data_IF_282855476205
#
_entry.id   IF_282855476205
#
_cell.length_a   1.000
_cell.length_b   1.000
_cell.length_c   1.000
_cell.angle_alpha   90.00
_cell.angle_beta   90.00
_cell.angle_gamma   90.00
#
_symmetry.space_group_name_H-M   'P 1'
#
loop_
_entity.id
_entity.type
_entity.pdbx_description
1 polymer ?
#
# COMPACT_ATOMS: atom_id res chain seq x y z
N UNK A 1 15.07 13.19 9.06
CA UNK A 1 15.92 13.18 8.25
C UNK A 1 15.72 12.49 6.48
N UNK A 2 16.50 12.27 6.05
CA UNK A 2 15.90 11.23 4.62
C UNK A 2 16.08 9.52 4.75
N UNK A 3 15.00 8.88 4.76
CA UNK A 3 15.06 7.71 4.85
C UNK A 3 15.94 7.09 3.80
N UNK A 4 16.77 5.89 4.52
CA UNK A 4 17.54 5.42 3.45
C UNK A 4 16.96 4.37 2.74
N UNK A 5 15.71 3.78 3.32
CA UNK A 5 15.42 2.65 2.48
C UNK A 5 13.24 3.29 2.26
N UNK A 6 12.49 2.85 1.66
CA UNK A 6 11.46 3.11 1.84
C UNK A 6 10.91 1.71 0.99
N UNK A 7 9.46 1.03 1.67
CA UNK A 7 8.87 -0.15 0.96
C UNK A 7 7.65 0.63 -0.19
N UNK A 8 8.36 -0.09 -1.33
CA UNK A 8 7.53 0.43 -2.25
C UNK A 8 6.00 -0.21 -2.76
N UNK A 9 6.07 -1.57 -2.44
CA UNK A 9 5.36 -2.73 -3.00
C UNK A 9 4.99 -3.28 -1.45
N UNK A 10 3.57 -2.69 -0.94
CA UNK A 10 3.55 -3.72 0.62
C UNK A 10 1.83 -3.81 0.74
N UNK A 11 1.18 -4.80 1.24
CA UNK A 11 0.15 -5.15 1.09
C UNK A 11 -0.93 -4.58 2.82
N UNK A 12 -1.87 -4.65 2.65
CA UNK A 12 -2.42 -4.72 3.88
C UNK A 12 -3.73 -5.85 4.08
N UNK A 13 -4.32 -5.75 5.12
CA UNK A 13 -5.54 -6.54 5.35
C UNK A 13 -6.56 -5.88 4.26
N UNK A 14 -6.12 -5.12 3.18
CA UNK A 14 -7.36 -4.65 2.43
C UNK A 14 -7.18 -5.35 0.91
N UNK A 15 -5.68 -5.86 0.55
CA UNK A 15 -5.79 -7.35 0.03
C UNK A 15 -6.35 -8.32 0.86
N UNK A 16 -8.10 -8.37 0.36
CA UNK A 16 -8.89 -9.24 1.39
C UNK A 16 -8.80 -11.08 1.67
N UNK A 17 -7.38 -11.49 0.55
CA UNK A 17 -7.29 -13.03 0.54
C UNK A 17 -5.58 -13.05 1.26
N UNK A 18 -5.33 -12.11 1.19
CA UNK A 18 -3.43 -12.69 1.87
C UNK A 18 -2.83 -11.65 2.31
N UNK A 19 -3.37 -10.56 2.75
CA UNK A 19 -2.45 -9.32 3.04
C UNK A 19 -3.13 -9.22 5.06
N UNK A 20 -2.08 -9.21 5.74
CA UNK A 20 -2.43 -9.72 7.03
C UNK A 20 -2.22 -8.09 8.27
N UNK A 21 -1.87 -7.35 7.30
CA UNK A 21 -1.24 -6.26 8.22
C UNK A 21 -1.88 -5.08 8.45
N UNK A 22 -2.74 -4.63 9.58
CA UNK A 22 -3.68 -3.59 9.67
C UNK A 22 -3.17 -2.43 9.33
N UNK A 23 -4.05 -1.29 8.84
CA UNK A 23 -3.33 -0.31 8.21
C UNK A 23 -2.54 0.80 9.81
N UNK A 24 -3.13 0.48 10.58
CA UNK A 24 -2.64 0.75 11.71
C UNK A 24 -1.54 0.42 12.61
N UNK A 25 -1.55 -0.93 12.42
CA UNK A 25 0.05 -1.47 12.58
C UNK A 25 1.17 -0.81 11.66
N UNK A 26 0.64 -1.00 10.31
CA UNK A 26 1.60 -0.84 9.10
C UNK A 26 2.04 0.94 9.62
N UNK A 27 1.10 1.98 9.98
CA UNK A 27 2.15 2.94 10.12
C UNK A 27 2.84 3.20 11.19
N UNK A 28 2.27 2.45 12.41
CA UNK A 28 3.08 2.61 13.35
C UNK A 28 4.58 2.24 13.79
N UNK A 29 4.94 0.56 13.14
CA UNK A 29 5.70 0.25 12.56
C UNK A 29 6.86 1.04 11.35
N UNK A 30 6.05 1.90 10.78
CA UNK A 30 6.96 3.17 10.10
C UNK A 30 7.23 4.19 10.85
N UNK A 31 6.47 5.06 11.75
CA UNK A 31 7.12 5.60 12.52
C UNK A 31 8.28 4.78 13.70
N UNK A 32 8.05 4.20 14.00
CA UNK A 32 9.08 2.99 14.94
C UNK A 32 10.22 3.07 14.24
N UNK A 33 10.12 2.65 13.27
CA UNK A 33 11.35 2.73 12.08
C UNK A 33 11.91 3.98 11.92
N UNK A 34 11.72 4.93 12.03
CA UNK A 34 12.04 6.28 11.77
C UNK A 34 12.04 6.36 10.44
N UNK A 35 11.07 5.92 9.31
CA UNK A 35 11.49 6.24 8.04
C UNK A 35 9.85 6.73 7.81
N UNK A 36 10.26 7.77 6.81
CA UNK A 36 9.46 9.30 6.54
C UNK A 36 8.27 8.89 4.99
N UNK A 37 8.52 7.48 4.89
CA UNK A 37 7.34 7.22 3.68
C UNK A 37 7.08 5.89 3.88
N UNK A 38 6.12 5.54 3.11
CA UNK A 38 5.86 4.03 2.78
C UNK A 38 4.47 3.69 1.80
N UNK A 39 4.68 2.88 0.35
CA UNK A 39 3.51 3.13 -0.21
C UNK A 39 2.30 1.62 0.25
N UNK A 40 1.80 1.80 -0.01
CA UNK A 40 0.08 1.13 -0.35
C UNK A 40 -0.10 0.69 -1.41
N UNK A 41 0.15 -1.09 -1.83
CA UNK A 41 -0.09 -1.14 -3.32
C UNK A 41 -0.80 -2.46 -3.20
N UNK A 42 -2.50 -2.91 -2.71
CA UNK A 42 -3.40 -4.02 -2.63
C UNK A 42 -3.22 -4.50 -4.04
N UNK A 43 -4.15 -5.52 -4.01
CA UNK A 43 -4.27 -6.62 -4.80
C UNK A 43 -5.32 -6.01 -5.47
N UNK A 44 -4.86 -5.52 -6.76
CA UNK A 44 -6.07 -5.38 -7.27
C UNK A 44 -7.33 -4.25 -6.70
N UNK A 45 -7.27 -3.46 -6.37
CA UNK A 45 -8.13 -3.06 -5.29
C UNK A 45 -7.76 -1.95 -4.85
N UNK A 46 -8.14 -0.86 -4.27
CA UNK A 46 -8.08 0.54 -3.67
C UNK A 46 -8.66 0.92 -2.65
N UNK A 47 -8.90 0.23 -1.90
CA UNK A 47 -9.81 -0.11 -1.17
C UNK A 47 -9.46 1.11 0.79
N UNK A 48 -7.88 0.47 0.98
CA UNK A 48 -7.80 0.78 1.94
C UNK A 48 -6.99 2.39 1.61
N UNK A 49 -7.04 3.04 0.17
CA UNK A 49 -6.43 4.44 0.41
C UNK A 49 -7.00 5.30 1.51
N UNK A 50 -8.11 5.47 1.02
CA UNK A 50 -9.31 6.45 2.20
C UNK A 50 -8.27 6.54 3.35
N UNK A 51 -8.39 5.36 4.59
CA UNK A 51 -8.04 5.23 5.99
C UNK A 51 -6.62 5.67 6.02
N UNK A 52 -5.89 4.50 4.86
CA UNK A 52 -4.51 4.56 4.99
C UNK A 52 -3.87 6.72 4.89
N UNK A 53 -4.51 7.24 4.10
CA UNK A 53 -3.82 8.44 3.78
C UNK A 53 -4.30 9.38 4.60
N UNK A 54 -5.31 8.82 5.13
CA UNK A 54 -5.74 10.02 6.61
C UNK A 54 -4.75 9.80 7.72
N UNK A 55 -4.14 8.45 8.01
CA UNK A 55 -3.62 7.86 9.42
C UNK A 55 -2.25 8.38 8.75
N UNK A 56 -1.42 8.02 8.02
CA UNK A 56 0.23 8.45 7.83
C UNK A 56 0.23 9.42 7.94
N UNK A 57 -0.89 10.77 6.84
CA UNK A 57 -0.31 11.76 7.22
C UNK A 57 -0.88 12.11 8.53
N UNK A 58 -2.01 11.59 9.48
CA UNK A 58 -1.60 12.12 11.23
C UNK A 58 -0.47 11.80 11.53
N UNK A 59 0.46 10.59 11.20
CA UNK A 59 1.85 10.27 12.07
C UNK A 59 2.93 10.78 11.43
N UNK A 60 2.80 12.03 10.15
CA UNK A 60 3.78 12.96 9.55
C UNK A 60 4.35 12.12 8.56
N UNK A 61 4.05 10.54 8.24
CA UNK A 61 4.65 9.48 6.96
C UNK A 61 3.73 10.12 5.75
N UNK A 62 5.21 10.26 4.73
CA UNK A 62 4.66 10.55 3.67
C UNK A 62 3.83 9.70 2.98
N UNK A 63 2.50 9.45 2.82
CA UNK A 63 1.63 8.56 1.82
C UNK A 63 2.31 8.31 0.80
N UNK A 64 2.42 6.86 0.22
CA UNK A 64 2.82 6.85 -1.60
C UNK A 64 1.89 5.94 -1.99
N UNK A 65 0.62 6.13 -2.44
CA UNK A 65 -0.51 5.28 -3.18
C UNK A 65 -0.72 4.73 -4.23
N UNK A 66 -0.43 3.60 -4.24
CA UNK A 66 -0.44 2.36 -5.57
C UNK A 66 -1.65 1.27 -5.35
N UNK A 67 -1.61 0.20 -6.38
CA UNK A 67 -2.05 -0.86 -6.82
C UNK A 67 -1.42 -1.52 -7.21
N UNK A 68 -1.69 -2.87 -6.75
CA UNK A 68 -0.51 -4.33 -7.70
C UNK A 68 -1.90 -4.44 -8.55
N UNK A 69 -1.65 -4.73 -10.36
CA UNK A 69 -2.95 -4.36 -11.52
C UNK A 69 -2.47 -5.78 -11.35
N UNK A 70 -4.00 -6.78 -11.68
CA UNK A 70 -3.89 -7.95 -12.36
C UNK A 70 -3.88 -7.37 -14.08
N UNK A 71 -3.08 -7.52 -14.88
CA UNK A 71 -3.19 -7.34 -16.33
C UNK A 71 -3.65 -8.87 -16.83
N UNK A 72 -4.19 -8.64 -17.87
CA UNK A 72 -4.57 -9.82 -18.49
C UNK A 72 -3.17 -9.87 -19.48
N UNK A 73 -3.26 -11.23 -20.06
CA UNK A 73 -2.21 -11.70 -21.30
C UNK A 73 -2.14 -10.77 -22.27
N UNK A 74 -3.79 -11.11 -22.80
CA UNK A 74 -4.46 -10.71 -23.88
C UNK A 74 -5.83 -9.92 -23.86
N UNK A 75 -6.10 -9.20 -24.64
CA UNK A 75 -7.35 -8.70 -24.97
C UNK A 75 -8.67 -9.48 -24.76
N UNK A 76 -9.63 -9.14 -23.54
CA UNK A 76 -10.98 -10.09 -23.30
C UNK A 76 -11.90 -10.11 -24.94
N UNK A 77 -11.20 -9.74 -25.74
CA UNK A 77 -12.34 -9.58 -27.26
C UNK A 77 -11.25 -10.57 -28.09
N UNK A 78 -10.20 -10.78 -27.82
CA UNK A 78 -9.57 -11.83 -28.64
C UNK A 78 -10.59 -13.08 -28.73
N UNK A 79 -10.59 -13.77 -29.71
CA UNK A 79 -11.28 -15.31 -29.74
C UNK A 79 -9.98 -16.25 -30.43
N UNK A 80 -9.80 -17.26 -30.44
CA UNK A 80 -8.90 -18.27 -30.50
C UNK A 80 -9.67 -19.51 -31.96
#
# INVERSE_FOLDING_TARGET
MTSEFVHLHNHSDYSLLDGAQRIDQLVNTIDDLSMDAVALTEHGNMFSVLPYYKQAKKAGIKPIIGCEIYVAVGSRFEKK
#
